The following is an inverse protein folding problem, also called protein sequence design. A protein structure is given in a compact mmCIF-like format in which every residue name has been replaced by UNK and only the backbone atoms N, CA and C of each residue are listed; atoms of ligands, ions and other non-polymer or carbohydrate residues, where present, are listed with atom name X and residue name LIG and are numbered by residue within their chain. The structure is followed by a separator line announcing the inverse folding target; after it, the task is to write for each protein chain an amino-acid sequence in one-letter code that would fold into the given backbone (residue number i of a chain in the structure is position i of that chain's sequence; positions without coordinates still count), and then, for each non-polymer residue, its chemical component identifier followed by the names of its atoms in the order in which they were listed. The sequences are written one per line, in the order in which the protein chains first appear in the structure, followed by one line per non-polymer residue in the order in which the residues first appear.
data_IF_351293364652
#
_entry.id   IF_351293364652
#
_cell.length_a   1.000
_cell.length_b   1.000
_cell.length_c   1.000
_cell.angle_alpha   90.00
_cell.angle_beta   90.00
_cell.angle_gamma   90.00
#
_symmetry.space_group_name_H-M   'P 1'
#
loop_
_entity.id
_entity.type
_entity.pdbx_description
1 polymer ?
#
# COMPACT_ATOMS: atom_id res chain seq x y z
N UNK A 1 -17.97 -27.08 -13.79
CA UNK A 1 -17.12 -26.29 -14.50
C UNK A 1 -16.80 -24.45 -13.22
N UNK A 2 -18.00 -24.04 -13.40
CA UNK A 2 -17.69 -22.59 -12.51
C UNK A 2 -16.87 -23.00 -11.05
N UNK A 3 -17.46 -24.19 -10.19
CA UNK A 3 -17.07 -24.55 -9.33
C UNK A 3 -15.32 -24.95 -9.63
N UNK A 4 -15.18 -25.86 -10.02
CA UNK A 4 -13.85 -25.88 -11.08
C UNK A 4 -12.78 -24.77 -10.83
N UNK A 5 -13.03 -23.62 -11.48
CA UNK A 5 -12.58 -22.29 -11.86
C UNK A 5 -12.08 -21.48 -10.31
N UNK A 6 -13.43 -21.54 -9.80
CA UNK A 6 -13.85 -20.79 -8.64
C UNK A 6 -12.24 -21.50 -7.22
N UNK A 7 -12.63 -22.80 -7.41
CA UNK A 7 -11.37 -23.69 -6.81
C UNK A 7 -9.63 -23.52 -7.16
N UNK A 8 -9.65 -23.44 -8.01
CA UNK A 8 -8.40 -23.24 -8.85
C UNK A 8 -7.61 -21.66 -8.61
N UNK A 9 -8.77 -19.99 -8.55
CA UNK A 9 -8.34 -19.06 -8.56
C UNK A 9 -8.02 -19.09 -7.24
N UNK A 10 -9.19 -19.71 -5.77
CA UNK A 10 -8.63 -19.68 -4.45
C UNK A 10 -7.32 -20.30 -4.33
N UNK A 11 -7.11 -21.53 -5.03
CA UNK A 11 -6.02 -21.79 -4.69
C UNK A 11 -4.35 -21.32 -5.16
N UNK A 12 -4.51 -21.12 -6.18
CA UNK A 12 -4.02 -19.91 -6.60
C UNK A 12 -3.27 -18.71 -5.68
N UNK A 13 -4.23 -18.23 -5.49
CA UNK A 13 -4.39 -16.81 -4.30
C UNK A 13 -3.50 -17.55 -3.12
N UNK A 14 -3.88 -18.37 -2.41
CA UNK A 14 -3.48 -18.67 -0.90
C UNK A 14 -1.93 -19.17 -1.67
N UNK A 15 -1.43 -19.77 -2.44
CA UNK A 15 -0.32 -19.63 -2.82
C UNK A 15 0.65 -18.51 -3.10
N UNK A 16 0.06 -17.52 -3.38
CA UNK A 16 0.73 -16.11 -3.53
C UNK A 16 0.69 -15.40 -2.66
N UNK A 17 -0.33 -15.62 -1.66
CA UNK A 17 -0.25 -15.08 -0.36
C UNK A 17 0.56 -15.59 1.04
N UNK A 18 1.11 -17.14 0.71
CA UNK A 18 1.96 -17.92 1.31
C UNK A 18 3.34 -17.35 0.86
N UNK A 19 3.58 -17.21 -0.37
CA UNK A 19 5.20 -16.64 -1.02
C UNK A 19 5.32 -15.47 -0.73
N UNK A 20 4.28 -14.56 -0.89
CA UNK A 20 4.06 -12.64 -0.64
C UNK A 20 3.53 -12.39 0.45
N UNK A 21 4.65 -13.00 1.41
CA UNK A 21 4.36 -12.69 2.58
C UNK A 21 4.54 -11.58 3.11
N UNK A 22 3.84 -9.99 3.50
CA UNK A 22 3.95 -8.72 3.84
C UNK A 22 5.21 -8.88 4.96
N UNK A 23 5.51 -9.88 6.28
CA UNK A 23 5.74 -10.13 6.94
C UNK A 23 7.18 -10.26 6.56
N UNK A 24 7.54 -11.25 5.65
CA UNK A 24 8.63 -11.17 4.50
C UNK A 24 9.85 -10.55 3.64
N UNK A 25 8.70 -8.96 3.56
CA UNK A 25 8.73 -7.98 2.79
C UNK A 25 9.30 -6.95 3.03
N UNK A 26 8.53 -7.35 4.34
CA UNK A 26 8.57 -5.82 5.44
C UNK A 26 9.83 -5.97 6.74
N UNK A 27 10.88 -5.66 6.25
CA UNK A 27 12.13 -5.38 7.67
C UNK A 27 12.06 -4.15 8.39
N UNK A 28 11.53 -3.14 8.29
CA UNK A 28 11.85 -2.16 9.55
C UNK A 28 10.65 -1.25 9.56
N UNK A 29 9.92 -1.34 8.82
CA UNK A 29 8.78 -0.60 8.70
C UNK A 29 7.25 -1.36 8.56
N UNK A 30 6.22 -1.28 9.34
CA UNK A 30 4.99 -1.98 9.13
C UNK A 30 4.65 -1.80 7.74
N UNK A 31 3.80 -3.06 6.85
CA UNK A 31 3.47 -2.59 5.46
C UNK A 31 2.68 -1.69 5.98
N UNK A 32 1.49 -1.51 6.33
CA UNK A 32 0.93 -0.60 6.31
C UNK A 32 1.21 0.96 6.24
N UNK A 33 1.97 0.95 7.46
CA UNK A 33 3.33 2.50 7.59
C UNK A 33 3.85 2.78 6.36
N UNK A 34 4.22 1.29 5.49
CA UNK A 34 4.62 1.57 4.25
C UNK A 34 4.21 2.29 3.07
N UNK A 35 2.37 1.75 2.83
CA UNK A 35 2.00 2.03 2.08
C UNK A 35 1.74 3.26 2.35
N UNK A 36 1.58 4.16 3.47
CA UNK A 36 1.28 5.29 3.43
C UNK A 36 2.16 6.20 3.24
N UNK A 37 3.55 6.14 3.58
CA UNK A 37 4.13 6.46 2.86
C UNK A 37 4.96 6.82 1.43
N UNK A 38 4.50 5.81 0.94
CA UNK A 38 4.19 5.35 -1.12
C UNK A 38 4.06 6.43 -1.16
N UNK A 39 2.61 6.40 -0.65
CA UNK A 39 0.70 7.55 -1.22
C UNK A 39 1.30 8.67 -0.52
N UNK A 40 2.00 8.91 0.29
CA UNK A 40 2.28 10.67 0.19
C UNK A 40 3.32 11.15 -0.40
N UNK A 41 4.48 10.12 -0.90
CA UNK A 41 5.86 10.47 -1.21
C UNK A 41 5.16 10.23 -2.96
N UNK A 42 3.90 9.73 -3.42
CA UNK A 42 3.82 10.20 -4.61
C UNK A 42 3.13 11.45 -4.71
N UNK A 43 2.48 11.97 -4.33
CA UNK A 43 1.58 12.85 -3.57
C UNK A 43 1.99 13.88 -2.95
N UNK A 44 3.49 14.34 -3.00
CA UNK A 44 4.02 15.57 -2.31
C UNK A 44 3.86 16.79 -2.41
N UNK A 45 3.05 16.94 -3.26
CA UNK A 45 2.59 17.98 -4.23
C UNK A 45 1.50 18.78 -3.50
N UNK A 46 0.58 17.82 -3.19
CA UNK A 46 -0.95 17.90 -3.00
C UNK A 46 -1.22 18.01 -1.07
N UNK A 47 -1.87 18.24 -0.81
CA UNK A 47 -2.76 18.17 0.33
C UNK A 47 -3.65 17.18 0.62
N UNK A 48 -3.01 15.88 1.45
CA UNK A 48 -3.86 14.40 1.47
C UNK A 48 -3.99 14.97 2.84
N UNK A 49 -5.57 14.02 2.77
CA UNK A 49 -6.02 13.91 4.16
C UNK A 49 -6.25 12.16 4.30
N UNK A 50 -6.63 12.24 5.51
CA UNK A 50 -6.74 10.61 6.09
C UNK A 50 -7.66 9.61 5.40
N UNK A 51 -8.83 10.45 5.12
CA UNK A 51 -10.34 10.17 4.10
C UNK A 51 -9.59 9.67 2.92
N UNK A 52 -9.23 10.25 2.63
CA UNK A 52 -8.49 10.45 0.65
C UNK A 52 -7.11 8.81 1.09
N UNK A 53 -6.58 8.89 2.18
CA UNK A 53 -5.81 7.35 2.16
C UNK A 53 -6.86 6.43 2.69
N UNK A 54 -7.67 6.17 3.08
CA UNK A 54 -8.21 4.96 3.25
C UNK A 54 -8.97 4.60 2.08
N UNK A 55 -9.77 5.67 1.70
CA UNK A 55 -10.42 5.34 -0.16
C UNK A 55 -9.22 4.49 -1.14
N UNK A 56 -8.25 5.24 -1.04
CA UNK A 56 -6.70 4.84 -1.92
C UNK A 56 -6.52 3.33 -1.62
N UNK A 57 -5.84 3.21 -0.20
CA UNK A 57 -5.51 2.26 0.38
C UNK A 57 -6.25 1.10 0.75
N UNK A 58 -7.48 1.28 0.57
CA UNK A 58 -8.63 0.60 1.03
C UNK A 58 -8.58 0.06 2.69
N UNK A 59 -8.47 0.75 3.25
CA UNK A 59 -8.20 0.81 4.79
C UNK A 59 -9.60 1.04 5.64
N UNK A 60 -9.72 0.34 6.57
CA UNK A 60 -10.58 0.83 7.49
C UNK A 60 -10.64 2.55 8.04
N UNK A 61 -11.50 3.45 8.64
CA UNK A 61 -10.80 4.54 9.30
C UNK A 61 -9.80 4.03 10.63
N UNK A 62 -10.87 3.26 11.24
CA UNK A 62 -9.84 2.74 12.42
C UNK A 62 -8.49 2.24 12.30
N UNK A 63 -8.82 1.36 11.71
CA UNK A 63 -7.33 1.24 11.27
C UNK A 63 -5.97 2.42 10.50
N UNK A 64 -6.49 3.04 9.90
CA UNK A 64 -6.00 4.46 9.32
C UNK A 64 -5.50 5.25 10.44
N UNK A 65 -6.50 5.17 11.22
CA UNK A 65 -6.42 6.35 12.37
C UNK A 65 -5.10 5.87 13.31
N UNK A 66 -5.05 4.44 13.65
CA UNK A 66 -3.84 3.87 14.40
C UNK A 66 -2.67 3.60 13.77
N UNK A 67 -2.93 3.54 12.33
CA UNK A 67 -1.53 3.75 11.60
C UNK A 67 -0.66 5.07 11.56
N UNK A 68 -1.40 6.13 11.47
CA UNK A 68 -1.28 7.44 11.39
C UNK A 68 -0.70 8.09 12.85
N UNK A 69 -1.68 7.47 14.03
CA UNK A 69 -1.36 7.94 15.53
C UNK A 69 0.57 7.12 15.25
N UNK A 70 0.51 5.84 14.99
CA UNK A 70 2.18 5.21 14.92
C UNK A 70 2.91 5.60 14.74
N UNK A 71 2.99 6.11 13.11
CA UNK A 71 3.67 7.03 12.39
C UNK A 71 4.28 8.04 13.12
N UNK A 72 3.09 9.03 13.53
CA UNK A 72 3.10 10.55 14.04
C UNK A 72 4.21 9.93 15.38
N UNK A 73 3.85 8.94 16.19
CA UNK A 73 5.25 8.69 17.37
C UNK A 73 6.27 8.40 17.03
N UNK A 74 6.96 7.88 15.57
CA UNK A 74 8.02 7.67 15.00
C UNK A 74 8.58 8.81 14.78
N UNK A 75 7.57 10.01 13.98
CA UNK A 75 8.12 11.02 13.56
C UNK A 75 8.21 11.00 12.10
N UNK A 76 7.57 9.96 11.31
CA UNK A 76 7.50 9.50 10.20
C UNK A 76 6.88 10.79 9.20
N UNK A 77 5.64 11.26 10.38
CA UNK A 77 4.68 12.37 9.46
C UNK A 77 4.37 13.38 10.49
N UNK A 78 3.79 14.20 10.06
CA UNK A 78 2.88 15.33 11.05
C UNK A 78 1.60 15.87 10.75
N UNK A 79 0.92 16.03 11.18
CA UNK A 79 -0.05 16.55 10.97
C UNK A 79 -0.17 18.22 10.58
N UNK A 80 -0.48 19.04 9.31
CA UNK A 80 -0.94 20.19 9.23
C UNK A 80 -1.96 20.73 9.31
N UNK A 81 -2.63 21.98 9.84
CA UNK A 81 -3.91 21.99 9.91
C UNK A 81 -4.21 23.33 8.59
N UNK A 82 -5.28 22.87 7.88
CA UNK A 82 -5.42 23.55 6.95
C UNK A 82 -6.06 24.95 7.25
N UNK A 83 -5.22 26.60 7.02
CA UNK A 83 -5.23 27.57 6.95
C UNK A 83 -6.74 27.91 7.06
N UNK A 84 -6.87 27.84 4.96
CA UNK A 84 -8.55 27.96 5.19
C UNK A 84 -9.37 27.31 5.22
N UNK A 85 -9.30 26.03 5.68
CA UNK A 85 -10.69 25.17 5.99
C UNK A 85 -9.62 24.61 7.54
N UNK A 86 -10.13 24.88 8.74
CA UNK A 86 -9.25 24.77 10.01
C UNK A 86 -9.97 22.82 10.39
N UNK A 87 -11.13 22.95 9.75
CA UNK A 87 -11.58 21.37 10.12
C UNK A 87 -10.96 20.41 8.86
N UNK A 88 -10.08 20.74 8.34
CA UNK A 88 -9.44 20.02 7.53
C UNK A 88 -7.79 19.49 8.01
N UNK A 89 -7.14 18.34 8.12
CA UNK A 89 -6.27 18.44 8.79
C UNK A 89 -4.87 17.94 7.83
N UNK A 90 -3.87 18.08 6.96
CA UNK A 90 -3.00 17.76 6.64
C UNK A 90 -1.80 16.49 6.66
N UNK A 91 -1.89 15.71 6.33
CA UNK A 91 -0.85 14.71 6.47
C UNK A 91 0.79 14.71 5.83
N UNK A 92 1.71 15.07 6.65
CA UNK A 92 3.14 15.54 5.54
C UNK A 92 3.85 14.49 6.15
N UNK A 93 4.73 13.97 5.07
CA UNK A 93 5.53 13.17 5.67
C UNK A 93 7.12 14.23 6.11
N UNK A 94 7.73 13.73 7.11
CA UNK A 94 9.28 14.22 7.67
C UNK A 94 10.50 13.67 6.82
N UNK A 95 11.00 14.58 5.91
CA UNK A 95 11.89 13.41 5.67
C UNK A 95 13.03 13.56 5.65
N UNK A 96 13.59 13.76 6.96
CA UNK A 96 15.01 13.93 8.00
C UNK A 96 14.27 12.10 8.03
N UNK A 97 13.59 11.59 8.35
CA UNK A 97 12.65 10.29 8.45
C UNK A 97 12.99 9.63 7.48
N UNK A 98 12.72 9.72 5.82
CA UNK A 98 12.26 8.80 5.01
C UNK A 98 13.39 7.64 4.54
N UNK A 99 14.47 7.92 5.28
CA UNK A 99 15.58 6.72 4.77
C UNK A 99 15.10 5.25 5.43
N UNK A 100 14.22 5.21 6.28
CA UNK A 100 13.55 3.60 6.70
C UNK A 100 12.69 3.54 5.58
N UNK A 101 11.69 4.25 5.17
CA UNK A 101 10.93 4.04 4.25
C UNK A 101 11.72 3.25 2.60
N UNK A 102 12.77 4.46 1.94
CA UNK A 102 14.02 4.49 1.11
C UNK A 102 14.52 3.05 0.91
N UNK A 103 14.64 2.70 2.28
CA UNK A 103 15.32 1.19 2.37
C UNK A 103 14.41 0.11 2.15
N UNK A 104 13.34 0.26 2.76
CA UNK A 104 12.69 -0.98 2.73
C UNK A 104 11.82 -0.72 1.05
N UNK A 105 11.47 0.90 0.60
CA UNK A 105 10.93 0.30 -0.78
C UNK A 105 11.74 -0.45 -1.67
N UNK A 106 13.42 -0.18 -1.89
CA UNK A 106 14.26 -0.56 -2.57
C UNK A 106 14.48 -2.08 -2.21
N UNK A 107 14.56 -2.62 -0.98
CA UNK A 107 13.83 -4.17 -1.28
C UNK A 107 13.10 -4.76 -1.57
N UNK A 108 11.66 -3.97 -1.44
CA UNK A 108 10.89 -4.77 -2.32
C UNK A 108 10.85 -4.53 -3.60
N UNK A 109 11.21 -3.31 -4.20
CA UNK A 109 11.58 -3.23 -6.00
C UNK A 109 12.33 -4.17 -6.21
N UNK A 110 13.88 -4.75 -5.41
CA UNK A 110 14.18 -6.00 -5.85
C UNK A 110 13.55 -7.25 -6.07
N UNK A 111 12.75 -7.69 -5.32
CA UNK A 111 11.61 -9.01 -4.87
C UNK A 111 11.28 -8.63 -6.25
N UNK A 112 10.21 -7.81 -6.61
CA UNK A 112 9.14 -7.55 -7.64
C UNK A 112 10.36 -7.80 -8.94
N UNK A 113 11.72 -6.62 -9.13
CA UNK A 113 12.12 -6.82 -10.23
C UNK A 113 12.48 -8.58 -10.57
N UNK A 114 12.67 -9.17 -9.39
CA UNK A 114 13.53 -10.28 -9.84
C UNK A 114 12.04 -11.10 -10.21
N UNK A 115 11.22 -10.65 -9.74
CA UNK A 115 10.06 -11.43 -10.53
C UNK A 115 9.45 -11.30 -11.74
N UNK A 116 9.58 -9.85 -12.25
CA UNK A 116 9.28 -9.58 -13.26
C UNK A 116 10.27 -9.76 -14.86
N UNK A 117 11.53 -10.11 -13.77
CA UNK A 117 13.09 -10.69 -14.81
C UNK A 117 12.70 -12.06 -15.35
N UNK A 118 11.86 -12.81 -14.32
CA UNK A 118 11.52 -13.92 -14.79
C UNK A 118 10.41 -14.33 -15.93
N UNK A 119 8.92 -13.15 -15.33
CA UNK A 119 7.88 -13.41 -15.99
C UNK A 119 8.19 -12.71 -17.48
N UNK A 120 9.32 -12.10 -17.68
CA UNK A 120 9.08 -10.83 -19.03
C UNK A 120 8.33 -9.85 -18.75
N UNK A 121 8.56 -8.57 -19.92
CA UNK A 121 7.71 -7.42 -19.56
C UNK A 121 6.00 -7.49 -20.08
N UNK A 122 5.84 -8.32 -21.09
CA UNK A 122 4.42 -9.02 -21.52
C UNK A 122 3.90 -9.27 -20.27
N UNK A 123 4.06 -10.38 -19.59
CA UNK A 123 3.26 -11.22 -18.85
C UNK A 123 3.33 -10.41 -17.56
N UNK A 124 4.39 -9.36 -17.24
CA UNK A 124 4.46 -8.75 -16.32
C UNK A 124 3.25 -7.44 -15.80
N UNK A 125 3.08 -6.61 -17.57
CA UNK A 125 2.45 -5.65 -17.68
C UNK A 125 1.04 -6.22 -17.60
N UNK A 126 0.58 -8.00 -18.06
CA UNK A 126 -0.59 -8.33 -17.83
C UNK A 126 -1.14 -8.95 -16.49
N UNK A 127 -0.18 -9.31 -15.52
CA UNK A 127 -0.52 -9.30 -13.95
C UNK A 127 -0.60 -8.24 -13.69
N UNK A 128 -0.22 -6.92 -13.85
CA UNK A 128 -0.46 -5.73 -13.37
C UNK A 128 -1.71 -5.29 -13.14
N UNK A 129 -2.10 -5.62 -14.35
CA UNK A 129 -3.77 -5.11 -15.18
C UNK A 129 -4.65 -6.34 -14.85
N UNK A 130 -4.27 -7.74 -14.27
CA UNK A 130 -5.23 -8.57 -13.82
C UNK A 130 -5.45 -8.53 -12.54
N UNK A 131 -4.11 -7.90 -11.36
CA UNK A 131 -4.38 -7.88 -9.80
C UNK A 131 -5.02 -6.21 -9.91
N UNK A 132 -5.27 -5.39 -10.45
CA UNK A 132 -5.50 -4.12 -10.49
C UNK A 132 -7.09 -4.63 -10.32
N UNK A 133 -7.74 -5.27 -11.80
CA UNK A 133 -8.79 -5.73 -11.97
C UNK A 133 -9.60 -6.01 -11.05
N UNK A 134 -8.60 -7.26 -10.62
CA UNK A 134 -9.20 -8.02 -9.31
C UNK A 134 -9.53 -7.45 -8.11
N UNK A 135 -8.86 -6.33 -7.47
CA UNK A 135 -8.64 -5.39 -6.86
C UNK A 135 -9.78 -4.20 -6.40
N UNK A 136 -10.36 -3.77 -7.62
CA UNK A 136 -11.27 -3.25 -8.09
C UNK A 136 -12.53 -4.10 -7.71
N UNK A 137 -12.92 -4.67 -8.41
CA UNK A 137 -13.82 -6.35 -7.91
C UNK A 137 -14.34 -6.44 -6.26
N UNK A 138 -13.26 -6.81 -5.80
CA UNK A 138 -12.86 -7.36 -4.17
C UNK A 138 -13.61 -6.20 -3.91
N UNK A 139 -13.28 -4.61 -3.92
CA UNK A 139 -13.76 -3.54 -3.09
C UNK A 139 -14.93 -3.49 -2.75
N UNK A 140 -15.92 -3.79 -4.41
CA UNK A 140 -16.89 -3.84 -4.59
C UNK A 140 -17.97 -5.13 -4.03
N UNK A 141 -17.09 -6.44 -3.86
CA UNK A 141 -17.62 -7.75 -3.24
C UNK A 141 -17.82 -8.05 -1.86
N UNK A 142 -17.03 -7.14 -0.84
CA UNK A 142 -16.03 -7.44 0.08
C UNK A 142 -16.94 -6.64 1.18
N UNK A 143 -17.45 -5.45 0.73
CA UNK A 143 -17.66 -4.08 1.64
C UNK A 143 -19.50 -4.74 1.46
#
# INVERSE_FOLDING_TARGET
MKNEINEKVLTSWLHMTTAINNDKMTSSLPFNEAMVCRYLYQHANEHVIASQLCEWLGMQKSQMNRTIMNMEKKNLIHRVRNEEDRRQIFLVLNDEMMEIYRKQHKHILKIIDAICDELGEEKSDEVAGLFDQVASIAKEVID
#
